data_IF_911107706359
#
_entry.id   IF_911107706359
#
_cell.length_a   1.000
_cell.length_b   1.000
_cell.length_c   1.000
_cell.angle_alpha   90.00
_cell.angle_beta   90.00
_cell.angle_gamma   90.00
#
_symmetry.space_group_name_H-M   'P 1'
#
loop_
_entity.id
_entity.type
_entity.pdbx_description
1 polymer ?
#
# COMPACT_ATOMS: atom_id res chain seq x y z
N UNK A 1 22.54 14.69 3.56
CA UNK A 1 21.36 14.59 2.79
C UNK A 1 21.08 12.86 2.20
N UNK A 2 20.19 12.19 3.47
CA UNK A 2 19.51 10.78 3.41
C UNK A 2 18.68 10.71 2.64
N UNK A 3 18.28 10.22 1.56
CA UNK A 3 17.25 10.36 0.74
C UNK A 3 16.00 9.22 1.42
N UNK A 4 14.87 9.38 1.18
CA UNK A 4 13.43 8.19 1.29
C UNK A 4 13.39 7.45 2.66
N UNK A 5 12.40 7.95 3.08
CA UNK A 5 11.97 6.81 4.35
C UNK A 5 11.91 5.74 4.18
N UNK A 6 12.49 4.75 4.84
CA UNK A 6 12.13 3.32 4.50
C UNK A 6 11.10 2.78 5.90
N UNK A 7 10.00 3.59 5.68
CA UNK A 7 9.16 3.62 6.44
C UNK A 7 7.90 2.57 5.91
N UNK A 8 7.26 1.48 6.94
CA UNK A 8 6.45 0.65 7.15
C UNK A 8 6.75 -0.48 5.87
N UNK A 9 7.98 -1.38 6.22
CA UNK A 9 7.08 -2.60 5.67
C UNK A 9 6.82 -3.30 6.69
N UNK A 10 4.97 -3.51 6.28
CA UNK A 10 4.22 -4.22 7.59
C UNK A 10 4.77 -5.48 7.72
N UNK A 11 5.06 -5.81 9.11
CA UNK A 11 5.60 -6.81 9.07
C UNK A 11 5.21 -8.42 9.30
N UNK A 12 3.58 -8.29 9.36
CA UNK A 12 3.39 -9.55 9.18
C UNK A 12 2.62 -10.13 8.25
N UNK A 13 2.51 -9.45 6.72
CA UNK A 13 1.48 -9.85 5.51
C UNK A 13 -0.10 -9.20 5.86
N UNK A 14 -0.54 -8.92 6.95
CA UNK A 14 -1.41 -8.70 7.42
C UNK A 14 -2.62 -7.81 6.72
N UNK A 15 -3.71 -7.97 6.00
CA UNK A 15 -4.25 -6.64 4.83
C UNK A 15 -4.80 -5.43 6.05
N UNK A 16 -4.71 -5.62 7.23
CA UNK A 16 -5.02 -4.91 8.64
C UNK A 16 -4.03 -3.86 8.44
N UNK A 17 -3.12 -4.38 8.54
CA UNK A 17 -1.45 -3.69 8.55
C UNK A 17 -1.62 -2.39 7.50
N UNK A 18 -1.45 -2.99 6.18
CA UNK A 18 -1.65 -2.18 4.55
C UNK A 18 -2.74 -0.85 5.02
N UNK A 19 -3.84 -1.56 5.51
CA UNK A 19 -4.91 -0.50 5.71
C UNK A 19 -4.39 0.69 6.84
N UNK A 20 -4.00 0.11 7.55
CA UNK A 20 -2.92 1.01 8.95
C UNK A 20 -2.17 2.13 8.39
N UNK A 21 -1.61 1.86 7.42
CA UNK A 21 -0.33 2.44 6.74
C UNK A 21 -0.85 3.35 6.05
N UNK A 22 -2.39 2.77 4.93
CA UNK A 22 -2.99 3.84 4.18
C UNK A 22 -4.18 4.79 5.17
N UNK A 23 -4.37 4.61 5.96
CA UNK A 23 -4.76 5.42 6.91
C UNK A 23 -4.12 6.63 7.71
N UNK A 24 -3.18 6.00 7.67
CA UNK A 24 -2.20 7.10 8.59
C UNK A 24 -1.25 8.11 7.67
N UNK A 25 -1.71 7.81 5.94
CA UNK A 25 -1.02 8.43 5.01
C UNK A 25 -1.65 9.83 5.10
N UNK A 26 -0.65 10.95 5.19
CA UNK A 26 -0.81 12.41 4.99
C UNK A 26 -1.59 12.30 3.70
N UNK A 27 -3.30 13.26 3.81
CA UNK A 27 -3.92 13.42 3.21
C UNK A 27 -3.82 14.40 2.09
N UNK A 28 -2.65 15.28 2.89
CA UNK A 28 -1.73 16.30 1.56
C UNK A 28 -1.03 16.10 0.90
N UNK A 29 -0.31 14.75 1.13
CA UNK A 29 0.76 14.21 0.40
C UNK A 29 0.07 14.08 -0.65
N UNK A 30 1.31 14.81 -2.05
CA UNK A 30 1.11 14.30 -3.31
C UNK A 30 1.19 13.03 -4.15
N UNK A 31 1.97 12.01 -3.21
CA UNK A 31 2.30 10.65 -3.40
C UNK A 31 2.74 9.84 -1.98
N UNK A 32 2.58 8.64 -2.41
CA UNK A 32 3.27 7.53 -1.31
C UNK A 32 3.49 6.11 -1.77
N UNK A 33 4.06 5.74 -0.60
CA UNK A 33 4.59 4.12 -1.25
C UNK A 33 3.82 2.96 -0.42
N UNK A 34 3.52 2.07 -0.90
CA UNK A 34 2.97 1.22 0.32
C UNK A 34 3.98 0.11 -0.33
N UNK A 35 4.29 -1.29 1.16
CA UNK A 35 5.37 -2.09 0.65
C UNK A 35 3.67 -3.31 1.07
N UNK A 36 3.86 -4.13 0.11
CA UNK A 36 2.81 -5.43 -0.40
C UNK A 36 3.64 -6.91 0.41
N UNK A 37 3.63 -7.40 0.96
CA UNK A 37 4.32 -8.45 1.00
C UNK A 37 3.67 -9.83 0.06
N UNK A 38 4.46 -10.56 -0.27
CA UNK A 38 4.07 -11.80 -1.35
C UNK A 38 2.78 -12.40 -0.75
N UNK A 39 3.02 -12.56 1.01
CA UNK A 39 2.18 -13.84 1.77
C UNK A 39 1.16 -12.57 1.97
N UNK A 40 -0.23 -12.92 2.10
CA UNK A 40 -1.11 -11.99 2.45
C UNK A 40 -2.03 -12.52 3.68
N UNK A 41 -2.93 -12.15 4.35
CA UNK A 41 -3.84 -12.59 5.04
C UNK A 41 -4.80 -11.67 6.08
N UNK A 42 -6.06 -12.46 6.19
CA UNK A 42 -7.01 -11.64 6.37
C UNK A 42 -7.82 -11.76 7.93
N UNK A 43 -7.87 -10.94 8.66
CA UNK A 43 -8.73 -11.80 9.99
C UNK A 43 -7.80 -13.51 10.47
N UNK A 44 -6.02 -13.11 9.98
CA UNK A 44 -5.84 -14.22 10.28
C UNK A 44 -5.67 -15.71 9.85
N UNK A 45 -6.45 -15.35 8.33
CA UNK A 45 -6.10 -16.03 7.22
C UNK A 45 -5.91 -16.22 6.13
N UNK A 46 -4.73 -16.81 5.64
CA UNK A 46 -4.45 -16.40 4.09
C UNK A 46 -5.55 -16.01 3.19
N UNK A 47 -5.12 -14.72 2.64
CA UNK A 47 -5.66 -14.55 1.43
C UNK A 47 -5.53 -14.54 0.14
N UNK A 48 -6.11 -14.86 -0.76
CA UNK A 48 -5.20 -14.75 -2.24
C UNK A 48 -4.97 -13.09 -2.52
N UNK A 49 -3.48 -12.79 -2.76
CA UNK A 49 -3.29 -11.47 -3.65
C UNK A 49 -3.99 -10.72 -4.22
N UNK A 50 -4.73 -10.91 -5.20
CA UNK A 50 -6.07 -9.86 -5.71
C UNK A 50 -7.17 -9.26 -5.14
N UNK A 51 -7.61 -10.95 -3.97
CA UNK A 51 -8.56 -10.39 -3.50
C UNK A 51 -8.06 -9.05 -2.01
N UNK A 52 -7.01 -9.32 -1.26
CA UNK A 52 -6.29 -8.71 -0.55
C UNK A 52 -6.37 -7.62 -0.86
N UNK A 53 -5.59 -7.02 -2.21
CA UNK A 53 -5.02 -5.84 -2.86
C UNK A 53 -6.44 -5.50 -3.34
N UNK A 54 -7.95 -5.92 -3.85
CA UNK A 54 -9.24 -5.11 -3.79
C UNK A 54 -9.35 -4.65 -2.55
N UNK A 55 -9.73 -4.71 -1.45
CA UNK A 55 -9.49 -4.17 -0.73
C UNK A 55 -8.50 -3.36 0.39
N UNK A 56 -7.87 -3.49 -0.13
CA UNK A 56 -6.77 -2.74 0.05
C UNK A 56 -6.54 -0.89 -1.27
N UNK A 57 -6.75 -1.23 -2.60
CA UNK A 57 -7.29 -0.73 -3.06
C UNK A 57 -8.65 0.62 -3.27
N UNK A 58 -9.28 -0.20 -2.57
CA UNK A 58 -10.89 0.70 -2.41
C UNK A 58 -10.43 1.65 -1.30
N UNK A 59 -9.48 0.94 -0.37
CA UNK A 59 -9.63 2.42 0.89
C UNK A 59 -8.31 3.42 -0.12
N UNK A 60 -7.47 3.51 -0.56
CA UNK A 60 -6.48 3.96 -1.47
C UNK A 60 -7.13 4.68 -2.45
N UNK A 61 -8.61 4.18 -3.13
CA UNK A 61 -9.35 5.41 -4.07
C UNK A 61 -10.31 6.31 -3.55
N UNK A 62 -10.68 5.56 -2.31
CA UNK A 62 -11.06 6.25 -1.24
C UNK A 62 -10.81 7.72 -0.37
N UNK A 63 -9.45 7.82 -0.51
CA UNK A 63 -8.51 8.56 -0.38
C UNK A 63 -8.28 9.96 -1.32
N UNK A 64 -8.67 9.34 -2.85
CA UNK A 64 -8.28 10.51 -4.04
C UNK A 64 -6.61 10.13 -4.54
N UNK A 65 -6.51 8.57 -4.28
CA UNK A 65 -4.81 8.67 -4.86
C UNK A 65 -5.15 7.18 -5.64
N UNK A 66 -4.48 7.21 -6.73
CA UNK A 66 -4.51 6.49 -7.88
C UNK A 66 -2.84 5.33 -7.95
N UNK A 67 -2.70 4.17 -8.60
CA UNK A 67 -1.75 3.71 -8.58
C UNK A 67 -1.12 4.16 -9.85
N UNK A 68 0.10 4.37 -9.82
CA UNK A 68 1.56 4.70 -10.74
C UNK A 68 2.49 4.38 -11.02
N UNK A 69 2.16 2.85 -10.27
CA UNK A 69 3.02 1.24 -10.63
C UNK A 69 3.67 0.99 -9.36
N UNK A 70 4.22 -0.31 -9.76
CA UNK A 70 4.79 -1.14 -8.88
C UNK A 70 6.35 -1.31 -9.38
N UNK A 71 7.57 -1.63 -8.18
CA UNK A 71 8.71 -2.11 -7.94
C UNK A 71 8.32 -4.24 -7.70
N UNK A 72 9.25 -4.69 -8.31
CA UNK A 72 8.96 -6.40 -7.75
C UNK A 72 10.18 -6.72 -6.71
N UNK A 73 10.23 -7.05 -5.99
CA UNK A 73 10.90 -7.44 -4.85
C UNK A 73 10.92 -9.46 -4.60
N UNK A 74 12.14 -9.71 -4.29
CA UNK A 74 11.67 -10.84 -3.72
C UNK A 74 11.15 -11.41 -3.13
N UNK A 75 10.56 -10.53 -2.01
CA UNK A 75 9.26 -10.89 -0.60
C UNK A 75 7.88 -10.01 -1.19
N UNK A 76 7.71 -8.92 -2.16
CA UNK A 76 6.85 -8.69 -2.04
C UNK A 76 7.13 -7.31 -3.41
N UNK A 77 5.93 -6.74 -3.12
CA UNK A 77 6.05 -5.46 -4.22
C UNK A 77 5.92 -4.27 -3.42
N UNK A 78 6.41 -3.03 -4.10
CA UNK A 78 6.51 -1.73 -3.45
C UNK A 78 5.68 -0.76 -4.75
N UNK A 79 4.75 -0.64 -4.38
CA UNK A 79 3.59 0.20 -5.36
C UNK A 79 3.56 1.58 -4.98
N UNK A 80 3.77 2.44 -6.15
CA UNK A 80 3.17 3.91 -5.67
C UNK A 80 2.03 4.54 -6.28
N UNK A 81 1.68 5.20 -5.28
CA UNK A 81 0.47 6.04 -5.73
C UNK A 81 0.74 7.64 -5.22
N UNK A 82 -0.46 8.07 -6.54
CA UNK A 82 -0.33 9.33 -6.48
C UNK A 82 -1.33 10.15 -6.68
N UNK A 83 -1.53 11.13 -6.17
CA UNK A 83 -2.73 11.94 -5.96
C UNK A 83 -3.10 12.15 -8.29
N UNK A 84 -4.22 11.62 -8.12
CA UNK A 84 -5.03 12.60 -9.28
C UNK A 84 -4.51 13.73 -9.00
N UNK A 85 -4.28 14.47 -9.95
CA UNK A 85 -3.84 15.62 -10.15
C UNK A 85 -5.69 16.35 -10.73
N UNK A 86 -6.04 17.49 -9.80
CA UNK A 86 -7.05 18.12 -10.29
C UNK A 86 -7.00 18.32 -11.96
N UNK A 87 -7.49 18.02 -12.80
CA UNK A 87 -7.22 18.56 -14.22
C UNK A 87 -8.76 19.63 -14.50
#
# INVERSE_FOLDING_TARGET
MADGREQDRPASGAVEDLLRVVEATDPAAPSFTLWVPESLAMGGHPVRPDVAMAVVLDRILGRGFEPAGFEEHPSGRLYRYEREADA
#
